data_IF_639035397670
#
_entry.id   IF_639035397670
#
_cell.length_a   1.000
_cell.length_b   1.000
_cell.length_c   1.000
_cell.angle_alpha   90.00
_cell.angle_beta   90.00
_cell.angle_gamma   90.00
#
_symmetry.space_group_name_H-M   'P 1'
#
loop_
_entity.id
_entity.type
_entity.pdbx_description
1 polymer ?
#
# COMPACT_ATOMS: atom_id res chain seq x y z
N UNK A 1 0.47 -26.50 0.73
CA UNK A 1 1.40 -25.05 0.56
C UNK A 1 0.55 -23.67 0.15
N UNK A 2 0.85 -22.88 1.24
CA UNK A 2 0.09 -21.83 0.89
C UNK A 2 1.90 -20.76 0.28
N UNK A 3 1.22 -20.37 -0.90
CA UNK A 3 1.81 -19.82 -1.78
C UNK A 3 2.15 -18.55 -0.87
N UNK A 4 3.51 -18.38 -0.52
CA UNK A 4 3.67 -17.23 0.47
C UNK A 4 4.08 -16.05 -0.41
N UNK A 5 2.97 -14.85 0.14
CA UNK A 5 2.73 -13.68 -1.17
C UNK A 5 3.87 -12.76 -0.56
N UNK A 6 4.87 -12.46 -1.40
CA UNK A 6 5.92 -11.59 -0.96
C UNK A 6 5.96 -10.06 -0.84
N UNK A 7 5.10 -9.51 -1.26
CA UNK A 7 4.91 -8.21 -1.75
C UNK A 7 6.05 -7.48 -2.56
N UNK A 8 7.13 -8.20 -2.77
CA UNK A 8 8.01 -7.60 -3.61
C UNK A 8 8.17 -7.13 -4.99
N UNK A 9 8.23 -6.31 -5.10
CA UNK A 9 8.36 -5.20 -6.41
C UNK A 9 9.52 -5.68 -7.03
N UNK A 10 9.50 -5.86 -9.01
CA UNK A 10 10.27 -5.69 -9.31
C UNK A 10 10.73 -4.50 -9.68
N UNK A 11 12.17 -4.28 -10.17
CA UNK A 11 12.41 -2.76 -10.66
C UNK A 11 12.86 -3.02 -12.38
N UNK A 12 12.82 -1.80 -12.73
CA UNK A 12 12.81 -1.84 -14.48
C UNK A 12 14.62 -1.90 -14.41
N UNK A 13 15.65 -2.55 -15.24
CA UNK A 13 16.41 -3.12 -15.65
C UNK A 13 17.73 -1.26 -15.23
N UNK A 14 18.85 -1.69 -14.63
CA UNK A 14 19.74 -0.44 -14.37
C UNK A 14 18.59 0.50 -13.57
N UNK A 15 17.78 0.46 -12.59
CA UNK A 15 17.50 1.30 -11.67
C UNK A 15 18.14 0.97 -10.55
N UNK A 16 18.86 2.10 -10.15
CA UNK A 16 19.05 2.54 -8.68
C UNK A 16 18.15 2.79 -7.82
N UNK A 17 17.47 1.76 -6.62
CA UNK A 17 16.67 2.28 -5.63
C UNK A 17 17.55 1.84 -4.41
N UNK A 18 17.23 2.51 -2.95
CA UNK A 18 17.25 2.27 -1.93
C UNK A 18 16.48 0.63 -1.44
N UNK A 19 17.24 -0.13 -1.16
CA UNK A 19 16.79 -1.68 -0.53
C UNK A 19 16.06 -1.29 0.33
N UNK A 20 16.13 -0.44 1.46
CA UNK A 20 14.91 0.22 2.18
C UNK A 20 13.85 0.31 2.20
N UNK A 21 13.76 1.24 0.65
CA UNK A 21 12.36 1.61 0.06
C UNK A 21 11.71 0.87 -0.18
N UNK A 22 12.20 -0.90 -0.98
CA UNK A 22 11.46 -1.84 -1.23
C UNK A 22 11.12 -2.47 -0.16
N UNK A 23 12.03 -2.76 1.22
CA UNK A 23 11.28 -3.69 2.25
C UNK A 23 10.45 -2.58 2.69
N UNK A 24 10.60 -0.95 2.25
CA UNK A 24 9.17 -0.39 2.95
C UNK A 24 8.22 -0.81 2.18
N UNK A 25 7.55 -0.74 1.20
CA UNK A 25 6.76 -0.92 0.70
C UNK A 25 6.34 -2.91 0.85
N UNK A 26 7.28 -3.75 0.87
CA UNK A 26 6.95 -5.26 1.46
C UNK A 26 6.27 -5.14 2.85
N UNK A 27 6.40 -4.38 3.67
CA UNK A 27 6.06 -3.90 5.07
C UNK A 27 4.58 -3.42 4.86
N UNK A 28 4.77 -2.22 3.71
CA UNK A 28 3.88 -1.52 4.18
C UNK A 28 2.40 -2.05 3.54
N UNK A 29 2.44 -2.89 2.14
CA UNK A 29 1.20 -3.37 2.08
C UNK A 29 0.48 -5.08 2.36
N UNK A 30 1.83 -5.49 3.03
CA UNK A 30 1.71 -7.09 4.15
C UNK A 30 0.70 -6.01 5.46
N UNK A 31 0.77 -4.93 5.76
CA UNK A 31 0.42 -3.88 7.09
C UNK A 31 -1.00 -3.57 6.54
N UNK A 32 -1.12 -2.88 5.23
CA UNK A 32 -1.77 -2.95 4.56
C UNK A 32 -3.16 -3.73 4.47
N UNK A 33 -3.21 -5.33 4.18
CA UNK A 33 -3.30 -5.82 3.90
C UNK A 33 -4.21 -7.04 5.23
N UNK A 34 -3.67 -6.21 6.93
CA UNK A 34 -3.86 -6.90 7.94
C UNK A 34 -5.29 -6.21 8.40
N UNK A 35 -6.37 -6.63 8.89
CA UNK A 35 -7.67 -6.32 9.56
C UNK A 35 -7.19 -5.75 10.71
N UNK A 36 -6.36 -6.07 11.77
CA UNK A 36 -6.28 -5.02 12.84
C UNK A 36 -4.40 -4.20 12.92
N UNK A 37 -4.46 -4.01 11.87
CA UNK A 37 -3.01 -3.40 12.12
C UNK A 37 -2.74 -1.34 11.75
N UNK A 38 -4.40 -0.96 11.54
CA UNK A 38 -4.40 0.01 11.09
C UNK A 38 -3.88 1.23 11.81
N UNK A 39 -3.35 1.24 13.40
CA UNK A 39 -2.23 1.98 13.52
C UNK A 39 -0.92 1.91 12.98
N UNK A 40 -0.64 0.53 13.54
CA UNK A 40 0.68 0.26 11.80
C UNK A 40 1.13 0.71 10.63
N UNK A 41 -0.24 0.86 10.85
CA UNK A 41 -0.69 1.72 8.65
C UNK A 41 -0.52 3.10 8.95
N UNK A 42 -0.73 3.93 9.66
CA UNK A 42 -0.75 5.09 9.87
C UNK A 42 0.42 5.76 10.57
N UNK A 43 1.32 4.48 11.29
CA UNK A 43 2.96 5.32 11.82
C UNK A 43 3.84 4.47 10.43
N UNK A 44 3.50 4.30 8.98
CA UNK A 44 4.31 4.08 7.96
C UNK A 44 4.30 5.60 7.16
N UNK A 45 3.75 6.54 7.76
CA UNK A 45 3.49 7.81 7.37
C UNK A 45 4.53 8.96 8.44
N UNK A 46 5.11 10.01 7.91
CA UNK A 46 5.31 11.15 8.26
C UNK A 46 4.21 11.63 9.55
N UNK A 47 4.34 12.30 10.53
CA UNK A 47 3.23 12.85 11.13
C UNK A 47 2.61 14.00 10.73
N UNK A 48 3.04 14.50 9.37
CA UNK A 48 2.53 15.61 8.69
C UNK A 48 2.15 15.61 7.06
N UNK A 49 2.30 14.03 6.87
CA UNK A 49 2.07 13.37 5.69
C UNK A 49 0.39 14.16 5.12
N UNK A 50 0.57 14.20 3.45
CA UNK A 50 -0.54 14.31 3.33
C UNK A 50 -0.74 12.58 2.36
N UNK A 51 -2.25 12.37 2.46
CA UNK A 51 -2.86 11.12 2.29
C UNK A 51 -3.73 11.55 1.24
N UNK A 52 -3.57 11.16 0.15
CA UNK A 52 -4.58 11.26 -1.03
C UNK A 52 -5.07 9.56 -1.43
N UNK A 53 -6.44 9.39 -1.49
CA UNK A 53 -7.14 8.19 -1.95
C UNK A 53 -7.82 8.26 -2.80
N UNK A 54 -7.98 8.39 -3.82
CA UNK A 54 -9.22 8.73 -4.91
C UNK A 54 -9.73 9.72 -4.17
N UNK A 55 -11.00 10.41 -3.74
CA UNK A 55 -11.47 11.30 -3.41
C UNK A 55 -11.53 11.65 -1.65
N UNK A 56 -10.62 10.49 -1.18
CA UNK A 56 -10.42 10.78 0.68
C UNK A 56 -9.39 11.48 0.31
N UNK A 57 -9.00 12.24 1.22
CA UNK A 57 -8.05 13.06 1.71
C UNK A 57 -7.95 13.40 3.76
N UNK A 58 -6.57 13.25 3.87
CA UNK A 58 -6.40 13.55 5.02
C UNK A 58 -4.62 14.41 5.18
N UNK A 59 -4.48 14.51 6.32
CA UNK A 59 -3.31 15.06 6.88
C UNK A 59 -3.05 14.65 7.79
N UNK A 60 -1.52 14.21 8.02
CA UNK A 60 -1.29 13.40 9.51
C UNK A 60 -2.13 12.67 9.91
N UNK A 61 -1.46 11.63 11.41
CA UNK A 61 -1.89 10.45 11.51
C UNK A 61 -3.13 10.43 12.11
N UNK A 62 -3.96 11.38 12.18
CA UNK A 62 -4.93 11.20 13.04
C UNK A 62 -6.11 11.12 11.81
N UNK A 63 -6.32 11.53 10.84
CA UNK A 63 -6.61 11.67 9.92
C UNK A 63 -6.38 10.84 8.43
N UNK A 64 -5.22 10.31 8.57
CA UNK A 64 -5.25 9.06 7.84
C UNK A 64 -5.61 7.66 8.51
N UNK A 65 -5.16 7.23 9.86
CA UNK A 65 -6.22 6.45 10.96
C UNK A 65 -7.65 6.41 11.06
N UNK A 66 -8.12 7.63 11.01
CA UNK A 66 -9.98 7.61 10.49
C UNK A 66 -10.03 6.70 8.95
N UNK A 67 -9.54 7.67 8.09
CA UNK A 67 -9.59 6.97 6.76
C UNK A 67 -9.68 5.31 6.41
N UNK A 68 -8.19 4.63 7.31
CA UNK A 68 -8.05 3.60 7.25
C UNK A 68 -9.12 2.62 8.03
N UNK A 69 -9.76 3.06 9.47
CA UNK A 69 -10.61 2.80 9.75
C UNK A 69 -12.07 2.13 9.28
N UNK A 70 -11.87 3.47 8.67
CA UNK A 70 -13.30 3.44 7.71
C UNK A 70 -13.61 2.70 6.14
N UNK A 71 -11.86 2.11 5.97
CA UNK A 71 -11.79 1.62 4.95
C UNK A 71 -12.43 0.46 5.65
N UNK A 72 -11.50 -0.56 6.67
CA UNK A 72 -12.15 -1.85 7.01
C UNK A 72 -13.08 -1.66 7.28
N UNK A 73 -13.82 -0.80 8.27
CA UNK A 73 -15.25 -0.82 8.46
C UNK A 73 -16.25 -1.39 6.98
N UNK A 74 -16.00 -1.47 5.95
CA UNK A 74 -16.46 -1.70 4.65
C UNK A 74 -15.71 -3.56 3.86
N UNK A 75 -14.78 -3.04 3.91
CA UNK A 75 -13.61 -4.31 3.48
C UNK A 75 -13.64 -5.52 4.39
N UNK A 76 -13.82 -6.79 4.14
CA UNK A 76 -13.82 -7.91 4.44
C UNK A 76 -12.55 -8.74 4.04
N UNK A 77 -11.69 -8.87 3.25
CA UNK A 77 -10.36 -9.38 2.64
C UNK A 77 -9.94 -8.21 2.14
N UNK A 78 -8.25 -8.42 1.55
CA UNK A 78 -7.75 -7.85 0.48
C UNK A 78 -6.70 -8.12 0.51
N UNK A 79 -5.89 -8.26 -0.70
CA UNK A 79 -4.53 -8.54 -1.31
C UNK A 79 -3.69 -7.71 -2.31
N UNK A 80 -3.00 -7.18 -1.54
CA UNK A 80 -1.77 -6.44 -3.10
C UNK A 80 -0.97 -7.26 -3.53
N UNK A 81 -0.87 -6.99 -4.69
CA UNK A 81 0.57 -7.54 -5.20
C UNK A 81 1.37 -6.40 -6.12
N UNK A 82 1.94 -6.01 -5.17
CA UNK A 82 3.16 -4.51 -5.72
C UNK A 82 3.79 -5.23 -6.77
N UNK A 83 3.68 -5.17 -8.16
CA UNK A 83 4.72 -5.78 -8.98
C UNK A 83 5.42 -4.82 -9.61
N UNK A 84 5.77 -3.56 -9.78
CA UNK A 84 6.89 -2.66 -9.86
C UNK A 84 6.71 -1.52 -9.46
N UNK A 85 8.30 -1.48 -8.75
CA UNK A 85 8.28 0.49 -8.33
C UNK A 85 9.36 1.11 -9.76
N UNK A 86 9.18 2.27 -10.08
CA UNK A 86 9.58 3.20 -10.63
C UNK A 86 9.94 4.62 -10.35
N UNK A 87 11.23 5.07 -9.78
CA UNK A 87 11.84 5.47 -9.24
C UNK A 87 11.74 7.04 -10.15
N UNK A 88 11.21 7.68 -10.00
CA UNK A 88 11.76 9.58 -10.49
C UNK A 88 13.35 9.63 -10.53
N UNK A 89 14.07 9.17 -10.59
CA UNK A 89 15.48 9.35 -11.45
C UNK A 89 16.17 8.63 -10.63
N UNK A 90 17.79 8.62 -10.61
CA UNK A 90 18.50 7.76 -10.11
C UNK A 90 18.62 8.04 -8.09
N UNK A 91 18.20 7.06 -7.41
CA UNK A 91 18.23 7.46 -5.81
C UNK A 91 17.52 8.28 -5.47
N UNK A 92 15.96 8.46 -5.86
CA UNK A 92 15.05 9.13 -5.98
C UNK A 92 14.31 8.49 -4.91
N UNK A 93 13.49 9.10 -4.02
CA UNK A 93 12.56 9.08 -3.30
C UNK A 93 11.51 9.38 -3.62
N UNK A 94 11.12 9.80 -4.66
CA UNK A 94 10.12 9.72 -5.54
C UNK A 94 9.60 8.96 -6.03
N UNK A 95 8.35 8.50 -6.32
CA UNK A 95 8.16 6.94 -6.83
C UNK A 95 6.93 6.63 -6.87
N UNK A 96 6.82 5.77 -8.20
CA UNK A 96 5.33 5.49 -8.98
C UNK A 96 5.44 3.85 -8.48
N UNK A 97 4.07 3.38 -8.50
CA UNK A 97 3.96 1.75 -7.72
C UNK A 97 3.00 1.08 -8.75
N UNK A 98 3.63 -0.09 -9.76
CA UNK A 98 2.26 -0.43 -10.37
C UNK A 98 2.37 -1.99 -9.77
N UNK A 99 0.99 -2.25 -9.72
CA UNK A 99 0.32 -3.45 -9.34
C UNK A 99 -0.75 -3.63 -9.07
N UNK A 100 -1.55 -4.40 -8.45
CA UNK A 100 -2.90 -5.26 -8.46
C UNK A 100 -3.77 -5.42 -6.84
N UNK A 101 -4.33 -4.94 -6.74
CA UNK A 101 -5.30 -5.77 -5.54
C UNK A 101 -6.49 -6.23 -5.78
N UNK A 102 -6.53 -7.57 -5.05
CA UNK A 102 -7.81 -8.34 -4.95
C UNK A 102 -8.50 -7.77 -3.94
N UNK A 103 -9.90 -6.97 -3.86
CA UNK A 103 -10.81 -6.99 -2.81
C UNK A 103 -12.72 -7.87 -2.51
N UNK A 104 -12.55 -7.89 -1.34
CA UNK A 104 -13.55 -8.35 -0.94
C UNK A 104 -14.34 -7.65 0.07
N UNK A 105 -15.38 -7.10 -0.78
CA UNK A 105 -16.63 -6.33 0.44
C UNK A 105 -17.10 -6.91 1.49
N UNK A 106 -17.98 -6.25 2.49
CA UNK A 106 -19.04 -7.11 3.55
C UNK A 106 -20.05 -7.54 3.09
N UNK A 107 -20.26 -6.86 1.88
CA UNK A 107 -21.70 -7.20 1.28
C UNK A 107 -21.28 -8.24 0.34
N UNK A 108 -20.54 -8.97 -0.03
CA UNK A 108 -20.03 -9.76 -1.03
C UNK A 108 -19.48 -9.33 -2.87
N UNK A 109 -19.31 -8.13 -2.65
CA UNK A 109 -18.66 -7.70 -4.03
C UNK A 109 -17.45 -7.97 -3.82
N UNK A 110 -16.79 -8.30 -5.05
CA UNK A 110 -15.50 -8.44 -5.33
C UNK A 110 -15.39 -7.46 -6.76
N UNK A 111 -13.86 -7.29 -6.22
CA UNK A 111 -13.06 -6.39 -7.00
C UNK A 111 -11.60 -7.28 -6.93
N UNK A 112 -10.80 -6.99 -8.52
CA UNK A 112 -9.80 -7.26 -9.04
C UNK A 112 -9.54 -5.62 -9.71
N UNK A 113 -8.46 -5.16 -8.75
CA UNK A 113 -8.03 -3.79 -9.75
C UNK A 113 -6.34 -3.59 -9.56
N UNK A 114 -6.05 -2.66 -10.94
CA UNK A 114 -5.00 -2.33 -10.72
C UNK A 114 -4.73 -1.06 -10.31
N UNK A 115 -3.40 -0.91 -9.72
CA UNK A 115 -3.22 0.50 -9.33
C UNK A 115 -1.70 1.25 -10.08
N UNK A 116 -1.69 2.18 -10.04
CA UNK A 116 -0.24 3.06 -10.44
C UNK A 116 -0.14 3.64 -9.95
#
# INVERSE_FOLDING_TARGET
MSNNHTYRSALPPGTNLDEGIRAFFETFYKTSDTPDAQDAYADSFTEDADFVMASKKGRGREEILAIRKGMWATVSSRLHTPIKIFPFGSGADELMLYGTVILELKDGRKADVSFL
#
